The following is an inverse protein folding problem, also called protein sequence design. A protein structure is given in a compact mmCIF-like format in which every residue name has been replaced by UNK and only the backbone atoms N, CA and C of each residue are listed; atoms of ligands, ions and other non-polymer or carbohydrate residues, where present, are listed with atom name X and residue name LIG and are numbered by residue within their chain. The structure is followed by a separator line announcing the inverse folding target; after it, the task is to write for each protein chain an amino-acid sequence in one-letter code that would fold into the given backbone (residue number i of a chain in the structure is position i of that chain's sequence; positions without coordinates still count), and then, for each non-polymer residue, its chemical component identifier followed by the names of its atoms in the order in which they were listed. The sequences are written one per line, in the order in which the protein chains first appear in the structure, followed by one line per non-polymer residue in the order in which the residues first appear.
data_IF_108793594522
#
_entry.id   IF_108793594522
#
_cell.length_a   1.000
_cell.length_b   1.000
_cell.length_c   1.000
_cell.angle_alpha   90.00
_cell.angle_beta   90.00
_cell.angle_gamma   90.00
#
_symmetry.space_group_name_H-M   'P 1'
#
loop_
_entity.id
_entity.type
_entity.pdbx_description
1 polymer ?
#
# COMPACT_ATOMS: atom_id res chain seq x y z
N UNK A 1 -19.02 -5.02 -30.87
CA UNK A 1 -18.21 -4.60 -30.19
C UNK A 1 -18.78 -3.44 -29.01
N UNK A 2 -18.97 -3.45 -27.99
CA UNK A 2 -19.32 -2.84 -26.70
C UNK A 2 -19.36 -1.14 -27.16
N UNK A 3 -20.38 -0.29 -27.33
CA UNK A 3 -20.18 0.87 -27.67
C UNK A 3 -19.40 1.90 -26.32
N UNK A 4 -19.34 1.09 -25.42
CA UNK A 4 -18.17 1.78 -24.41
C UNK A 4 -17.00 0.81 -23.77
N UNK A 5 -16.19 1.56 -23.99
CA UNK A 5 -14.54 0.61 -23.93
C UNK A 5 -14.14 0.48 -22.62
N UNK A 6 -13.14 -0.37 -21.76
CA UNK A 6 -12.73 0.18 -20.69
C UNK A 6 -11.69 1.51 -20.26
N UNK A 7 -11.26 1.52 -21.33
CA UNK A 7 -10.53 3.23 -21.14
C UNK A 7 -11.55 4.58 -21.59
N UNK A 8 -12.76 4.31 -22.03
CA UNK A 8 -13.62 5.22 -21.84
C UNK A 8 -14.16 5.26 -20.29
N UNK A 9 -14.32 4.30 -19.75
CA UNK A 9 -14.46 4.16 -18.37
C UNK A 9 -13.45 4.90 -17.55
N UNK A 10 -12.32 4.51 -17.50
CA UNK A 10 -11.39 5.28 -16.63
C UNK A 10 -10.91 6.55 -16.94
N UNK A 11 -11.69 7.01 -18.63
CA UNK A 11 -11.59 8.51 -18.52
C UNK A 11 -12.78 9.34 -17.91
N UNK A 12 -14.02 8.83 -17.99
CA UNK A 12 -15.42 9.00 -17.15
C UNK A 12 -14.81 9.20 -15.43
N UNK A 13 -14.21 8.21 -14.82
CA UNK A 13 -13.67 8.12 -13.53
C UNK A 13 -12.76 8.98 -12.94
N UNK A 14 -12.16 9.24 -13.79
CA UNK A 14 -11.09 10.06 -14.08
C UNK A 14 -11.42 11.82 -13.66
N UNK A 15 -12.44 12.37 -13.83
CA UNK A 15 -13.14 13.33 -13.55
C UNK A 15 -14.56 13.06 -12.38
N UNK A 16 -14.71 11.85 -12.06
CA UNK A 16 -15.82 11.83 -11.09
C UNK A 16 -14.74 11.99 -9.54
N UNK A 17 -15.41 13.11 -9.15
CA UNK A 17 -15.10 13.33 -8.08
C UNK A 17 -14.89 12.14 -6.68
N UNK A 18 -16.23 11.47 -6.47
CA UNK A 18 -16.67 10.46 -5.83
C UNK A 18 -15.54 8.75 -6.14
N UNK A 19 -14.89 8.57 -7.09
CA UNK A 19 -14.08 7.51 -7.70
C UNK A 19 -12.28 8.35 -6.96
N UNK A 20 -11.82 7.74 -5.94
CA UNK A 20 -10.72 8.12 -5.24
C UNK A 20 -9.46 7.16 -6.00
N UNK A 21 -9.65 6.10 -6.41
CA UNK A 21 -9.13 4.91 -6.84
C UNK A 21 -9.77 3.93 -7.84
N UNK A 22 -8.96 3.98 -9.07
CA UNK A 22 -9.79 3.07 -10.01
C UNK A 22 -9.00 1.68 -9.99
N UNK A 23 -10.49 0.99 -9.80
CA UNK A 23 -9.99 -0.55 -10.47
C UNK A 23 -10.03 -1.54 -11.19
N UNK A 24 -8.89 -2.35 -12.01
CA UNK A 24 -9.11 -2.57 -13.49
C UNK A 24 -8.54 -4.36 -13.16
N UNK A 25 -9.77 -5.07 -13.35
CA UNK A 25 -9.76 -6.86 -13.49
C UNK A 25 -9.53 -6.55 -15.21
N UNK A 26 -8.68 -6.75 -16.01
CA UNK A 26 -8.33 -7.00 -17.37
C UNK A 26 -7.99 -8.57 -18.00
N UNK A 27 -8.83 -8.77 -18.76
CA UNK A 27 -8.81 -10.15 -19.53
C UNK A 27 -7.83 -9.61 -20.99
N UNK A 28 -7.83 -8.28 -21.78
CA UNK A 28 -7.10 -7.92 -22.45
C UNK A 28 -7.66 -6.68 -22.40
N UNK A 29 -6.48 -5.49 -23.40
CA UNK A 29 -6.61 -4.08 -23.75
C UNK A 29 -7.80 -3.42 -24.24
N UNK A 30 -7.46 -4.79 -24.95
CA UNK A 30 -8.44 -4.17 -26.66
C UNK A 30 -7.50 -3.13 -27.59
N UNK A 31 -7.38 -1.74 -27.41
CA UNK A 31 -6.41 -1.26 -27.81
C UNK A 31 -5.30 -0.67 -26.97
N UNK A 32 -4.01 -1.37 -26.71
CA UNK A 32 -3.09 -1.40 -26.15
C UNK A 32 -2.60 0.20 -26.13
N UNK A 33 -2.15 0.27 -27.02
CA UNK A 33 -2.34 1.76 -27.19
C UNK A 33 -2.67 2.99 -26.37
N UNK A 34 -3.95 3.14 -26.94
CA UNK A 34 -5.22 3.79 -26.74
C UNK A 34 -4.97 3.75 -24.80
N UNK A 35 -5.26 2.57 -24.60
CA UNK A 35 -4.83 2.50 -22.94
C UNK A 35 -4.12 3.05 -22.26
N UNK A 36 -2.77 2.77 -22.39
CA UNK A 36 -1.26 3.45 -22.47
C UNK A 36 -1.57 4.41 -22.35
N UNK A 37 -2.12 5.24 -23.02
CA UNK A 37 -1.97 7.04 -23.21
C UNK A 37 -2.69 7.37 -22.30
N UNK A 38 -4.35 6.75 -22.09
CA UNK A 38 -5.32 7.21 -21.29
C UNK A 38 -4.99 6.89 -19.59
N UNK A 39 -4.38 5.38 -19.67
CA UNK A 39 -3.93 5.09 -18.23
C UNK A 39 -2.72 6.18 -17.59
N UNK A 40 -1.81 6.68 -18.81
CA UNK A 40 -0.65 7.27 -18.35
C UNK A 40 -0.88 8.83 -17.84
N UNK A 41 -1.82 9.58 -18.70
CA UNK A 41 -2.75 10.86 -18.24
C UNK A 41 -3.31 10.65 -17.10
N UNK A 42 -4.19 9.66 -16.48
CA UNK A 42 -5.41 9.49 -15.42
C UNK A 42 -4.27 9.71 -14.03
N UNK A 43 -3.28 8.04 -14.40
CA UNK A 43 -2.65 8.03 -13.01
C UNK A 43 -1.73 8.73 -12.18
N UNK A 44 -2.05 10.00 -13.08
CA UNK A 44 -0.78 11.71 -12.59
C UNK A 44 -1.43 11.80 -11.56
N UNK A 45 -2.95 11.71 -11.53
CA UNK A 45 -4.53 12.16 -10.45
C UNK A 45 -4.81 10.98 -9.81
N UNK A 46 -5.04 10.29 -10.53
CA UNK A 46 -6.09 9.15 -9.78
C UNK A 46 -5.22 8.01 -9.62
N UNK A 47 -4.81 7.20 -8.86
CA UNK A 47 -4.50 5.86 -8.70
C UNK A 47 -5.11 4.88 -9.50
N UNK A 48 -4.43 4.09 -10.39
CA UNK A 48 -5.37 3.01 -11.03
C UNK A 48 -4.07 1.73 -10.73
N UNK A 49 -5.02 0.48 -9.81
CA UNK A 49 -5.06 -0.58 -9.81
C UNK A 49 -5.47 -1.77 -10.12
N UNK A 50 -4.49 -2.76 -11.07
CA UNK A 50 -5.18 -3.74 -12.09
C UNK A 50 -4.54 -5.05 -11.74
N UNK A 51 -5.28 -6.04 -11.88
CA UNK A 51 -5.16 -7.67 -11.49
C UNK A 51 -5.22 -7.82 -13.41
N UNK A 52 -4.19 -8.69 -13.51
CA UNK A 52 -4.29 -9.02 -15.76
C UNK A 52 -4.25 -10.36 -15.25
N UNK A 53 -6.18 -10.65 -15.68
CA UNK A 53 -5.99 -12.31 -15.87
C UNK A 53 -5.34 -12.98 -17.13
N UNK A 54 -4.80 -14.65 -17.24
CA UNK A 54 -4.51 -15.53 -18.55
C UNK A 54 -3.38 -14.92 -18.44
N UNK A 55 -2.60 -14.93 -17.40
CA UNK A 55 -0.96 -14.73 -17.27
C UNK A 55 -0.23 -16.08 -18.06
N UNK A 56 -0.77 -17.14 -16.99
CA UNK A 56 -0.25 -18.47 -17.55
C UNK A 56 -0.60 -18.93 -19.31
N UNK A 57 0.23 -20.17 -19.67
CA UNK A 57 -0.10 -20.63 -20.78
C UNK A 57 -1.52 -21.15 -21.45
N UNK A 58 -2.31 -22.04 -19.78
CA UNK A 58 -3.43 -22.44 -19.88
C UNK A 58 -4.21 -21.08 -19.36
N UNK A 59 -3.88 -20.39 -18.68
CA UNK A 59 -5.01 -19.01 -18.66
C UNK A 59 -5.15 -18.11 -19.65
N UNK A 60 -4.20 -17.90 -20.28
CA UNK A 60 -4.10 -17.25 -21.86
C UNK A 60 -4.95 -18.31 -23.23
N UNK A 61 -4.89 -19.24 -23.12
CA UNK A 61 -6.21 -20.02 -23.73
C UNK A 61 -7.37 -19.86 -23.42
N UNK A 62 -7.71 -20.31 -21.94
CA UNK A 62 -8.89 -19.70 -21.64
C UNK A 62 -9.48 -18.55 -21.75
N UNK A 63 -8.66 -17.17 -21.19
CA UNK A 63 -8.97 -15.73 -21.83
C UNK A 63 -9.32 -15.76 -23.67
N UNK A 64 -8.17 -16.18 -24.41
CA UNK A 64 -8.44 -16.37 -25.70
C UNK A 64 -9.65 -17.23 -26.31
N UNK A 65 -9.99 -18.01 -25.55
CA UNK A 65 -11.38 -18.98 -25.61
C UNK A 65 -12.54 -17.54 -25.80
N UNK A 66 -12.68 -16.99 -24.42
CA UNK A 66 -13.92 -15.88 -24.35
C UNK A 66 -14.07 -14.39 -24.83
N UNK A 67 -12.49 -14.40 -25.34
CA UNK A 67 -12.45 -12.72 -25.99
C UNK A 67 -12.02 -12.83 -27.31
N UNK A 68 -11.10 -13.92 -27.94
CA UNK A 68 -11.05 -13.91 -29.27
C UNK A 68 -9.69 -13.10 -29.32
N UNK A 69 -9.13 -12.45 -28.09
CA UNK A 69 -7.80 -11.53 -28.00
C UNK A 69 -6.60 -12.57 -28.38
N UNK A 70 -5.94 -11.85 -29.22
CA UNK A 70 -4.40 -12.72 -29.10
C UNK A 70 -3.72 -12.62 -28.06
N UNK A 71 -3.25 -13.65 -27.04
CA UNK A 71 -2.84 -13.74 -26.14
C UNK A 71 -0.89 -12.32 -26.23
N UNK A 72 -1.35 -11.57 -25.17
CA UNK A 72 0.13 -10.74 -25.27
C UNK A 72 0.57 -11.32 -24.10
N UNK A 73 2.29 -11.71 -24.19
CA UNK A 73 3.22 -12.12 -23.37
C UNK A 73 2.86 -11.19 -21.84
N UNK A 74 3.17 -12.26 -20.91
CA UNK A 74 3.13 -11.01 -19.45
C UNK A 74 4.11 -9.88 -19.23
N UNK A 75 5.35 -10.72 -19.79
CA UNK A 75 6.62 -9.25 -20.22
C UNK A 75 6.07 -8.02 -20.80
N UNK A 76 5.06 -8.27 -21.62
CA UNK A 76 4.45 -6.85 -22.65
C UNK A 76 3.69 -6.50 -21.47
N UNK A 77 3.21 -6.77 -20.69
CA UNK A 77 2.03 -6.27 -20.19
C UNK A 77 2.60 -5.69 -18.87
N UNK A 78 3.53 -6.63 -18.12
CA UNK A 78 4.17 -5.48 -17.05
C UNK A 78 5.20 -4.29 -17.85
N UNK A 79 5.56 -4.17 -18.74
CA UNK A 79 5.73 -2.81 -19.03
C UNK A 79 5.22 -2.14 -19.39
N UNK A 80 3.72 -2.35 -19.96
CA UNK A 80 3.09 -1.50 -20.35
C UNK A 80 2.30 -0.61 -19.11
N UNK A 81 2.27 -1.63 -18.02
CA UNK A 81 1.99 -0.93 -16.40
C UNK A 81 2.96 0.03 -16.35
N UNK A 82 3.67 -0.78 -16.44
CA UNK A 82 4.88 0.44 -15.61
C UNK A 82 5.18 1.71 -16.26
N UNK A 83 4.99 1.79 -17.84
CA UNK A 83 4.85 2.86 -18.07
C UNK A 83 4.02 3.65 -18.47
N UNK A 84 2.55 3.13 -18.19
CA UNK A 84 1.26 3.75 -17.97
C UNK A 84 1.39 4.34 -16.50
N UNK A 85 2.22 4.30 -15.64
CA UNK A 85 2.06 4.38 -13.99
C UNK A 85 0.99 3.67 -13.27
N UNK A 86 0.31 2.57 -13.72
CA UNK A 86 -0.82 1.47 -13.01
C UNK A 86 0.23 0.43 -12.13
N UNK A 87 -0.45 0.62 -11.18
CA UNK A 87 0.05 -0.24 -10.20
C UNK A 87 -0.54 -1.74 -10.62
N UNK A 88 0.33 -2.88 -10.77
CA UNK A 88 0.17 -3.67 -11.17
C UNK A 88 0.00 -4.90 -9.36
N UNK A 89 -1.22 -5.76 -9.70
CA UNK A 89 -1.18 -6.92 -8.54
C UNK A 89 -1.19 -8.21 -9.50
N UNK A 90 -0.68 -8.63 -8.64
CA UNK A 90 -0.79 -10.52 -8.88
C UNK A 90 -2.19 -11.16 -9.04
N UNK A 91 -2.92 -11.13 -7.96
CA UNK A 91 -4.48 -11.12 -7.11
C UNK A 91 -5.22 -10.25 -6.91
N UNK A 92 -6.96 -11.15 -6.67
CA UNK A 92 -7.51 -9.95 -6.67
C UNK A 92 -7.49 -9.38 -5.01
N UNK A 93 -7.21 -9.96 -4.01
CA UNK A 93 -6.69 -9.80 -2.78
C UNK A 93 -5.92 -8.72 -2.58
N UNK A 94 -4.91 -8.47 -3.11
CA UNK A 94 -3.64 -7.74 -2.97
C UNK A 94 -4.04 -6.49 -3.79
N UNK A 95 -5.52 -6.67 -5.14
CA UNK A 95 -5.89 -5.74 -5.76
C UNK A 95 -6.61 -4.83 -4.79
N UNK A 96 -7.60 -5.31 -3.66
CA UNK A 96 -8.34 -4.83 -2.95
C UNK A 96 -7.59 -4.52 -1.73
N UNK A 97 -6.32 -4.66 -1.31
CA UNK A 97 -5.66 -4.78 -0.14
C UNK A 97 -4.54 -2.94 -0.37
N UNK A 98 -4.73 -3.28 -1.98
CA UNK A 98 -3.52 -2.23 -2.30
C UNK A 98 -5.16 -0.15 -2.72
N UNK A 99 -5.79 -1.08 -2.86
CA UNK A 99 -7.15 -0.22 -3.05
C UNK A 99 -7.57 0.45 -1.95
N UNK A 100 -7.93 -0.07 -1.04
CA UNK A 100 -8.32 0.20 0.65
C UNK A 100 -6.94 0.94 1.37
N UNK A 101 -5.81 0.56 0.94
CA UNK A 101 -4.74 1.55 1.17
C UNK A 101 -5.07 2.83 0.54
N UNK A 102 -4.62 3.17 -0.87
CA UNK A 102 -5.11 3.88 -1.41
C UNK A 102 -5.68 5.28 -1.30
N UNK A 103 -7.20 4.57 -0.88
CA UNK A 103 -8.13 4.93 -0.96
C UNK A 103 -8.64 5.88 0.82
N UNK A 104 -8.02 5.28 1.59
CA UNK A 104 -8.08 5.62 2.73
C UNK A 104 -6.79 6.39 3.52
N UNK A 105 -5.51 6.13 2.80
CA UNK A 105 -4.47 6.61 3.20
C UNK A 105 -3.91 7.67 2.57
N UNK A 106 -3.05 8.50 3.09
CA UNK A 106 -2.27 9.70 1.91
C UNK A 106 -1.40 8.88 1.24
N UNK A 107 -1.01 9.42 -0.06
CA UNK A 107 0.54 8.67 -0.57
C UNK A 107 1.49 9.14 -0.05
N UNK A 108 2.73 8.47 0.87
CA UNK A 108 3.93 8.68 1.14
C UNK A 108 4.67 9.42 0.32
N UNK A 109 5.23 10.57 0.61
CA UNK A 109 6.19 11.76 -0.34
C UNK A 109 7.76 11.26 -0.01
N UNK A 110 7.52 10.08 -0.21
CA UNK A 110 9.63 9.14 0.21
C UNK A 110 8.59 7.41 0.15
N UNK A 111 10.36 6.95 0.49
CA UNK A 111 10.48 5.58 0.77
C UNK A 111 10.94 5.79 1.86
N UNK A 112 11.03 6.51 2.85
CA UNK A 112 11.65 6.39 4.24
C UNK A 112 10.40 5.94 5.08
N UNK A 113 10.82 4.88 5.37
CA UNK A 113 9.63 3.71 6.43
C UNK A 113 9.95 3.82 7.78
N UNK A 114 8.82 4.30 8.78
CA UNK A 114 9.57 3.50 10.09
C UNK A 114 8.22 2.11 10.36
N UNK A 115 9.05 1.54 11.30
CA UNK A 115 8.01 0.34 11.92
C UNK A 115 8.01 0.38 13.42
N UNK A 116 6.70 0.34 13.55
CA UNK A 116 6.29 -0.04 14.80
C UNK A 116 5.13 -0.96 14.97
N UNK A 117 6.02 -1.96 16.14
CA UNK A 117 5.67 -3.39 16.67
C UNK A 117 5.37 -3.68 18.04
N UNK A 118 4.55 -4.61 18.14
CA UNK A 118 4.65 -4.88 20.01
C UNK A 118 5.10 -6.42 19.98
N UNK A 119 5.73 -6.70 18.65
CA UNK A 119 6.59 -8.15 18.35
C UNK A 119 7.43 -8.21 17.26
N UNK A 120 8.75 -8.32 17.67
CA UNK A 120 9.82 -8.54 17.45
C UNK A 120 10.25 -9.22 16.30
N UNK A 121 9.39 -10.37 15.96
CA UNK A 121 9.53 -11.18 14.89
C UNK A 121 8.82 -10.70 13.83
N UNK A 122 7.82 -10.27 14.14
CA UNK A 122 6.58 -9.81 12.28
C UNK A 122 7.57 -8.13 12.20
N UNK A 123 8.43 -7.74 12.97
CA UNK A 123 8.93 -6.64 12.71
C UNK A 123 10.37 -6.06 11.75
N UNK A 124 11.01 -7.57 12.37
CA UNK A 124 11.88 -8.28 11.52
C UNK A 124 11.39 -8.38 9.92
N UNK A 125 10.67 -9.56 10.06
CA UNK A 125 9.67 -9.49 8.53
C UNK A 125 9.87 -8.40 7.82
N UNK A 126 8.94 -7.50 8.39
CA UNK A 126 8.77 -6.32 8.18
C UNK A 126 9.88 -5.23 7.06
N UNK A 127 11.44 -5.34 7.97
CA UNK A 127 12.30 -4.92 7.48
C UNK A 127 12.95 -5.32 6.48
N UNK A 128 12.49 -6.62 6.44
CA UNK A 128 13.28 -7.56 5.47
C UNK A 128 12.47 -7.22 4.29
N UNK A 129 11.04 -7.41 4.25
CA UNK A 129 10.38 -7.10 2.95
C UNK A 129 10.54 -5.44 2.31
N UNK A 130 10.83 -4.22 3.33
CA UNK A 130 10.36 -3.00 3.03
C UNK A 130 11.82 -3.01 2.18
N UNK A 131 13.05 -3.53 2.61
CA UNK A 131 14.52 -3.35 1.76
C UNK A 131 14.23 -4.06 0.60
N UNK A 132 13.53 -5.22 0.56
CA UNK A 132 13.18 -5.88 -0.70
C UNK A 132 12.62 -5.34 -1.65
N UNK A 133 11.60 -4.40 -1.32
CA UNK A 133 11.05 -3.60 -1.98
C UNK A 133 11.75 -2.48 -2.66
N UNK A 134 12.81 -1.92 -1.85
CA UNK A 134 14.06 -0.69 -1.82
C UNK A 134 13.10 0.66 -1.36
N UNK A 135 12.16 0.23 0.07
CA UNK A 135 12.12 1.49 0.98
C UNK A 135 13.52 1.60 2.08
N UNK A 136 13.49 2.29 2.84
CA UNK A 136 14.84 2.38 3.59
C UNK A 136 13.84 2.74 4.82
N UNK A 137 14.55 1.71 5.99
CA UNK A 137 14.53 2.09 6.93
C UNK A 137 15.51 3.23 7.74
N UNK A 138 14.87 4.39 8.10
CA UNK A 138 16.27 5.60 8.26
C UNK A 138 15.84 5.24 10.23
N UNK A 139 17.37 5.82 10.52
CA UNK A 139 17.75 5.57 11.66
C UNK A 139 16.59 6.98 12.49
N UNK A 140 15.81 6.80 13.24
CA UNK A 140 15.31 8.02 13.95
C UNK A 140 15.68 9.11 14.45
N UNK A 141 15.13 10.17 14.28
CA UNK A 141 16.07 11.54 14.70
C UNK A 141 16.13 11.13 16.53
N UNK A 142 17.38 11.79 17.30
CA UNK A 142 17.40 12.01 18.01
C UNK A 142 16.83 12.34 19.53
N UNK A 143 16.06 13.01 19.06
CA UNK A 143 14.47 13.68 19.88
C UNK A 143 13.73 12.53 19.85
N UNK A 144 13.19 11.71 18.64
CA UNK A 144 12.20 10.97 18.48
C UNK A 144 12.44 9.92 19.45
N UNK A 145 13.56 9.60 19.33
CA UNK A 145 14.35 8.55 20.35
C UNK A 145 13.97 8.53 21.68
N UNK A 146 14.60 9.92 22.30
CA UNK A 146 14.55 10.53 23.57
C UNK A 146 12.96 10.20 23.89
N UNK A 147 12.07 10.70 22.89
CA UNK A 147 10.56 11.09 23.48
C UNK A 147 10.23 9.84 23.86
N UNK A 148 10.34 8.28 22.82
CA UNK A 148 10.34 7.05 22.80
C UNK A 148 10.68 6.38 24.17
N UNK A 149 11.74 6.20 24.75
CA UNK A 149 12.50 6.41 25.76
C UNK A 149 11.89 6.87 27.06
N UNK A 150 11.24 7.95 27.10
CA UNK A 150 10.54 8.52 28.26
C UNK A 150 9.67 7.74 28.97
N UNK A 151 8.75 6.68 27.97
CA UNK A 151 7.56 5.96 28.32
C UNK A 151 7.34 4.73 27.81
N UNK A 152 8.36 4.13 27.42
CA UNK A 152 8.11 2.29 26.74
C UNK A 152 9.28 1.81 28.21
N UNK A 153 9.34 0.91 27.87
CA UNK A 153 9.86 0.12 28.90
C UNK A 153 11.28 -0.22 28.37
N UNK A 154 12.56 -0.11 29.50
CA UNK A 154 13.61 -0.06 29.36
C UNK A 154 14.24 -1.48 28.36
N UNK A 155 13.54 -2.28 28.74
CA UNK A 155 13.94 -3.56 27.58
C UNK A 155 13.37 -3.29 25.94
N UNK A 156 12.16 -2.05 25.65
CA UNK A 156 11.88 -1.94 24.18
C UNK A 156 13.06 -1.22 23.67
N UNK A 157 13.05 -1.57 22.15
CA UNK A 157 13.91 -0.82 21.59
C UNK A 157 13.16 0.05 20.89
N UNK A 158 13.83 1.20 20.48
CA UNK A 158 13.68 2.50 20.32
C UNK A 158 14.49 2.65 19.40
N UNK A 159 15.09 2.15 18.38
CA UNK A 159 15.93 2.41 16.79
C UNK A 159 14.45 1.65 15.80
N UNK A 160 14.71 1.50 14.85
CA UNK A 160 13.54 0.88 13.97
C UNK A 160 14.35 -0.24 12.78
N UNK A 161 13.28 -1.52 13.17
CA UNK A 161 11.88 -0.99 14.18
C UNK A 161 11.69 -0.79 15.30
N UNK A 162 10.67 0.04 15.97
CA UNK A 162 10.64 0.42 17.47
C UNK A 162 9.32 -0.84 18.13
N UNK A 163 10.28 -1.66 18.38
CA UNK A 163 9.48 -3.02 19.23
C UNK A 163 9.18 -2.04 20.86
N UNK A 164 7.71 -2.16 21.09
CA UNK A 164 7.46 -1.64 22.23
C UNK A 164 6.83 -3.34 23.00
N UNK A 165 7.18 -4.34 22.85
CA UNK A 165 7.19 -5.62 23.41
C UNK A 165 5.47 -5.58 23.69
N UNK A 166 5.59 -7.07 24.36
CA UNK A 166 3.95 -7.68 23.73
C UNK A 166 3.17 -7.14 24.48
N UNK A 167 3.53 -6.79 25.79
CA UNK A 167 2.41 -6.23 26.93
C UNK A 167 2.00 -4.82 26.50
N UNK A 168 2.58 -3.92 25.24
CA UNK A 168 2.31 -2.90 25.03
C UNK A 168 0.67 -2.13 25.18
N UNK A 169 0.30 -0.95 25.71
CA UNK A 169 -1.28 -0.98 25.80
C UNK A 169 -1.31 0.25 24.91
N UNK A 170 -2.53 0.62 24.48
CA UNK A 170 -2.96 1.37 23.33
C UNK A 170 -2.26 2.75 23.40
N UNK A 171 -2.43 3.33 24.90
CA UNK A 171 -1.47 4.48 25.06
C UNK A 171 -0.50 4.87 24.59
N UNK A 172 0.57 3.15 24.86
CA UNK A 172 1.67 3.50 24.06
C UNK A 172 2.37 3.64 22.38
N UNK A 173 0.93 3.25 21.60
CA UNK A 173 1.05 2.95 19.98
C UNK A 173 0.60 4.56 20.13
N UNK A 174 -0.37 5.27 20.86
CA UNK A 174 -1.06 6.62 20.53
C UNK A 174 0.52 7.36 20.53
N UNK A 175 1.04 7.25 21.68
CA UNK A 175 2.05 8.34 21.83
C UNK A 175 3.32 7.79 20.98
N UNK A 176 3.33 6.50 20.68
CA UNK A 176 4.38 6.26 19.68
C UNK A 176 4.65 6.83 18.47
N UNK A 177 3.14 6.71 17.65
CA UNK A 177 2.72 6.62 16.49
C UNK A 177 3.15 8.60 16.22
N UNK A 178 2.36 9.14 17.41
CA UNK A 178 2.57 10.52 17.29
C UNK A 178 4.19 11.21 17.74
N UNK A 179 4.65 10.48 18.13
CA UNK A 179 6.33 10.73 18.24
C UNK A 179 6.86 10.49 16.54
N UNK A 180 6.67 9.02 16.24
CA UNK A 180 7.32 8.97 14.50
C UNK A 180 6.76 9.67 13.32
N UNK A 181 5.02 10.21 13.54
CA UNK A 181 4.71 10.55 12.65
C UNK A 181 5.34 12.01 12.05
N UNK A 182 6.01 13.00 13.62
CA UNK A 182 6.37 14.10 13.74
C UNK A 182 8.31 13.70 13.44
N UNK A 183 8.85 12.56 13.28
CA UNK A 183 9.91 12.91 12.95
C UNK A 183 10.10 12.69 11.15
N UNK A 184 10.67 14.17 10.92
CA UNK A 184 11.70 14.16 9.48
C UNK A 184 12.38 13.28 8.98
N UNK A 185 12.26 12.23 9.39
CA UNK A 185 13.38 11.21 8.89
C UNK A 185 12.14 9.91 8.12
N UNK A 186 10.92 10.59 8.40
CA UNK A 186 10.20 9.46 8.18
C UNK A 186 9.03 9.86 7.27
N UNK A 187 8.84 9.01 5.99
CA UNK A 187 7.64 9.39 5.08
C UNK A 187 6.31 8.60 5.54
N UNK A 188 6.65 7.16 6.11
CA UNK A 188 5.27 6.51 6.41
C UNK A 188 5.62 5.59 7.67
N UNK A 189 4.38 4.79 7.68
CA UNK A 189 4.39 4.13 9.17
C UNK A 189 3.88 2.63 8.91
N UNK A 190 4.71 1.78 9.06
CA UNK A 190 4.00 0.62 9.08
C UNK A 190 3.75 -0.27 10.25
N UNK A 191 2.79 0.18 11.31
CA UNK A 191 2.09 -0.57 12.28
C UNK A 191 1.72 -1.55 12.29
N UNK A 192 2.46 -2.47 13.57
CA UNK A 192 2.23 -4.14 13.30
C UNK A 192 1.62 -4.41 14.58
N UNK A 193 0.46 -5.02 15.05
CA UNK A 193 -0.43 -5.43 16.67
C UNK A 193 -0.20 -7.09 16.45
N UNK A 194 0.24 -7.46 17.17
CA UNK A 194 -0.41 -9.12 17.70
C UNK A 194 -0.68 -8.80 18.97
N UNK A 195 -2.14 -9.31 19.00
CA UNK A 195 -3.22 -8.73 20.11
C UNK A 195 -2.44 -10.18 21.24
N UNK A 196 -1.95 -9.47 22.24
CA UNK A 196 -1.87 -10.17 23.63
C UNK A 196 -3.17 -10.59 23.92
N UNK A 197 -2.94 -11.40 25.22
CA UNK A 197 -4.32 -11.95 25.52
C UNK A 197 -4.84 -10.95 26.96
N UNK A 198 -3.43 -10.23 27.45
CA UNK A 198 -4.04 -8.66 28.11
C UNK A 198 -4.27 -7.50 27.39
N UNK A 199 -4.50 -7.20 26.05
CA UNK A 199 -4.62 -6.01 25.60
C UNK A 199 -5.96 -6.01 24.73
N UNK A 200 -6.80 -5.07 24.85
CA UNK A 200 -8.12 -5.15 23.67
C UNK A 200 -7.56 -4.94 22.63
N UNK A 201 -7.61 -5.44 21.30
CA UNK A 201 -7.78 -5.42 19.98
C UNK A 201 -8.07 -3.74 19.41
N UNK A 202 -9.61 -3.78 19.88
CA UNK A 202 -10.35 -2.44 19.69
C UNK A 202 -9.80 -1.35 20.02
N UNK A 203 -9.26 -1.30 21.22
CA UNK A 203 -8.74 0.18 21.81
C UNK A 203 -7.20 0.43 20.81
N UNK A 204 -6.55 -0.98 20.45
CA UNK A 204 -5.16 -0.21 19.01
C UNK A 204 -5.91 0.49 18.34
N UNK A 205 -6.65 -0.42 17.82
CA UNK A 205 -7.86 -0.40 16.57
C UNK A 205 -7.90 1.47 16.86
N UNK A 206 -8.47 1.48 17.19
CA UNK A 206 -9.41 2.91 17.81
C UNK A 206 -7.97 4.46 17.14
N UNK A 207 -7.45 3.90 17.93
CA UNK A 207 -6.22 4.47 18.17
C UNK A 207 -5.00 4.50 16.94
N UNK A 208 -4.86 3.23 16.37
CA UNK A 208 -4.20 3.75 15.22
C UNK A 208 -5.30 4.54 13.79
N UNK A 209 -6.09 4.12 13.82
CA UNK A 209 -7.16 5.10 12.74
C UNK A 209 -7.21 6.25 13.27
N UNK A 210 -7.80 7.15 14.30
CA UNK A 210 -7.49 8.71 14.81
C UNK A 210 -6.33 8.57 14.49
N UNK A 211 -4.83 7.72 14.75
CA UNK A 211 -3.26 8.65 14.26
C UNK A 211 -3.59 8.40 12.76
N UNK A 212 -4.05 8.12 12.24
CA UNK A 212 -4.32 7.90 10.40
C UNK A 212 -4.75 9.55 9.85
N UNK A 213 -6.22 9.58 10.41
CA UNK A 213 -6.84 10.44 10.43
C UNK A 213 -6.09 12.26 10.90
N UNK A 214 -5.64 12.31 11.81
CA UNK A 214 -5.34 13.24 12.25
C UNK A 214 -3.63 13.83 11.46
N UNK A 215 -3.00 12.68 10.89
CA UNK A 215 -2.38 13.11 9.60
C UNK A 215 -2.88 13.24 8.70
N UNK A 216 -4.04 13.39 7.87
CA UNK A 216 -4.34 13.62 6.34
C UNK A 216 -3.91 15.29 6.31
N UNK A 217 -3.55 15.56 5.19
CA UNK A 217 -3.36 17.46 4.45
C UNK A 217 -4.84 18.06 4.31
#
# INVERSE_FOLDING_TARGET
KPDVSGYDLIQYWAEDPRASVILLYLESFGNPKKFSEIARRVARTKPIVAVKAGRSSAGSRAASSHTGALATSDTVVDALFHQAGVIRTERLEELFDVAALLANQPVPRGRRVAILTNAGGPGILAADACEAHGLVLPVLADATRAELRSFLPAAASVGNPVDMLASAPADHYRRALAAILRDEHVDSVITIFIPPLVTDPADVAAVIELSALSNQP
#
